data_IF_087422841560
#
_entry.id   IF_087422841560
#
_cell.length_a   1.000
_cell.length_b   1.000
_cell.length_c   1.000
_cell.angle_alpha   90.00
_cell.angle_beta   90.00
_cell.angle_gamma   90.00
#
_symmetry.space_group_name_H-M   'P 1'
#
loop_
_entity.id
_entity.type
_entity.pdbx_description
1 polymer ?
#
# COMPACT_ATOMS: atom_id res chain seq x y z
N UNK A 1 15.94 3.05 3.19
CA UNK A 1 15.71 1.40 2.94
C UNK A 1 16.35 0.23 2.92
N UNK A 2 16.25 0.35 1.18
CA UNK A 2 16.83 -0.86 0.31
C UNK A 2 18.56 -1.30 0.38
N UNK A 3 19.40 -0.37 0.82
CA UNK A 3 20.40 -0.42 1.36
C UNK A 3 20.88 -1.23 2.72
N UNK A 4 20.15 -1.44 3.01
CA UNK A 4 20.43 -2.16 4.63
C UNK A 4 20.85 -3.80 5.21
N UNK A 5 19.17 -3.91 4.06
CA UNK A 5 18.38 -4.88 4.67
C UNK A 5 18.18 -5.62 3.43
N UNK A 6 18.48 -5.67 2.52
CA UNK A 6 18.44 -6.57 1.21
C UNK A 6 17.00 -6.59 0.55
N UNK A 7 16.65 -6.97 -0.44
CA UNK A 7 15.10 -7.01 -1.46
C UNK A 7 14.28 -8.01 -0.84
N UNK A 8 14.47 -8.78 0.24
CA UNK A 8 13.20 -9.62 0.60
C UNK A 8 12.72 -8.64 1.68
N UNK A 9 13.12 -7.47 2.39
CA UNK A 9 12.65 -6.14 3.07
C UNK A 9 11.83 -5.39 2.84
N UNK A 10 12.04 -5.67 1.05
CA UNK A 10 11.45 -4.37 0.73
C UNK A 10 9.98 -5.19 0.23
N UNK A 11 9.82 -6.58 -0.28
CA UNK A 11 8.60 -7.14 -0.77
C UNK A 11 8.20 -7.32 0.16
N UNK A 12 7.79 -7.33 1.76
CA UNK A 12 7.01 -7.72 2.72
C UNK A 12 6.39 -6.54 3.02
N UNK A 13 7.19 -5.28 3.15
CA UNK A 13 6.02 -3.99 3.41
C UNK A 13 5.73 -3.86 1.72
N UNK A 14 5.71 -4.08 0.71
CA UNK A 14 5.16 -3.83 -0.32
C UNK A 14 3.67 -4.88 -0.56
N UNK A 15 3.84 -5.87 0.24
CA UNK A 15 2.74 -6.65 0.64
C UNK A 15 1.33 -6.13 1.76
N UNK A 16 2.36 -5.80 2.56
CA UNK A 16 1.55 -4.85 3.43
C UNK A 16 1.17 -3.63 3.01
N UNK A 17 1.45 -3.21 2.26
CA UNK A 17 1.09 -2.06 1.90
C UNK A 17 -0.08 -2.26 0.98
N UNK A 18 -0.08 -3.21 0.08
CA UNK A 18 -0.75 -3.80 -0.83
C UNK A 18 -2.16 -4.12 -0.19
N UNK A 19 -2.04 -5.07 0.70
CA UNK A 19 -3.01 -5.71 1.93
C UNK A 19 -3.63 -4.25 2.60
N UNK A 20 -2.95 -3.28 3.08
CA UNK A 20 -3.67 -2.01 3.45
C UNK A 20 -4.81 -1.40 3.01
N UNK A 21 -4.24 -1.12 1.59
CA UNK A 21 -5.12 -0.36 0.34
C UNK A 21 -6.39 -1.36 0.22
N UNK A 22 -5.89 -2.50 -0.52
CA UNK A 22 -7.08 -3.33 -0.65
C UNK A 22 -8.15 -3.41 0.53
N UNK A 23 -7.98 -3.24 1.84
CA UNK A 23 -8.87 -3.19 2.94
C UNK A 23 -9.09 -1.83 3.24
N UNK A 24 -8.88 -0.50 2.59
CA UNK A 24 -9.15 0.43 2.64
C UNK A 24 -10.22 0.79 1.72
N UNK A 25 -9.98 0.03 0.24
CA UNK A 25 -10.81 0.57 -0.72
C UNK A 25 -12.48 -0.57 -0.71
N UNK A 26 -13.45 -0.01 -1.11
CA UNK A 26 -14.82 -0.81 -1.50
C UNK A 26 -14.31 -1.72 -2.44
N UNK A 27 -15.04 -3.20 -2.74
CA UNK A 27 -15.31 -3.99 -3.27
C UNK A 27 -15.55 -3.68 -5.15
N UNK A 28 -16.06 -2.29 -5.21
CA UNK A 28 -15.74 -1.54 -6.30
C UNK A 28 -15.40 -0.67 -6.75
N UNK A 29 -14.08 -1.01 -5.82
CA UNK A 29 -12.63 -0.05 -6.35
C UNK A 29 -11.89 -1.01 -6.81
N UNK A 30 -10.88 -0.42 -7.83
CA UNK A 30 -9.96 -1.07 -8.34
C UNK A 30 -8.33 -1.26 -7.73
N UNK A 31 -7.59 -1.41 -6.73
CA UNK A 31 -6.25 -1.55 -6.41
C UNK A 31 -5.36 -2.23 -7.36
N UNK A 32 -4.10 -1.93 -7.67
CA UNK A 32 -3.14 -2.40 -8.90
C UNK A 32 -1.83 -1.52 -8.35
N UNK A 33 -1.15 -2.90 -8.18
CA UNK A 33 0.49 -2.34 -8.25
C UNK A 33 0.83 -1.76 -9.82
N UNK A 34 1.58 -0.96 -10.18
CA UNK A 34 2.08 -0.77 -11.43
C UNK A 34 3.39 -0.79 -11.56
N UNK A 35 4.38 -0.74 -11.11
CA UNK A 35 5.57 -1.11 -10.71
C UNK A 35 5.85 -2.06 -9.54
N UNK A 36 7.30 -1.36 -9.63
CA UNK A 36 8.23 -2.30 -8.17
C UNK A 36 7.56 -1.25 -6.90
N UNK A 37 7.29 -0.10 -6.73
CA UNK A 37 6.81 0.43 -5.55
C UNK A 37 5.52 1.69 -5.64
N UNK A 38 4.66 1.32 -7.12
CA UNK A 38 3.67 1.80 -7.29
C UNK A 38 3.01 1.69 -7.09
N UNK A 39 1.61 2.12 -6.46
CA UNK A 39 0.02 1.46 -6.62
C UNK A 39 -0.56 2.91 -7.00
N UNK A 40 -1.60 1.70 -7.69
CA UNK A 40 -2.54 2.79 -8.00
C UNK A 40 -4.45 2.36 -7.49
N UNK A 41 -4.91 3.02 -7.63
CA UNK A 41 -6.41 2.73 -6.98
C UNK A 41 -7.34 3.76 -7.95
N UNK A 42 -8.39 2.85 -8.46
CA UNK A 42 -9.65 3.56 -9.50
C UNK A 42 -10.90 3.28 -9.06
N UNK A 43 -11.13 4.56 -8.73
CA UNK A 43 -12.72 4.76 -7.38
C UNK A 43 -13.71 4.86 -8.56
N UNK A 44 -14.75 3.94 -8.70
CA UNK A 44 -15.74 3.86 -10.00
C UNK A 44 -16.37 4.83 -9.14
N UNK A 45 -17.66 5.68 -10.12
CA UNK A 45 -18.74 6.14 -9.42
C UNK A 45 -18.20 6.93 -8.48
N UNK A 46 -17.19 7.40 -8.22
CA UNK A 46 -16.09 8.62 -7.43
C UNK A 46 -15.87 10.19 -7.97
N UNK A 47 -16.41 10.98 -7.85
CA UNK A 47 -15.89 12.32 -8.14
C UNK A 47 -14.82 12.75 -7.53
N UNK A 48 -14.52 14.16 -8.02
CA UNK A 48 -12.66 14.28 -7.47
C UNK A 48 -12.54 14.83 -6.03
N UNK A 49 -13.57 14.82 -5.51
CA UNK A 49 -13.97 14.93 -4.19
C UNK A 49 -13.98 14.58 -3.10
N UNK A 50 -14.44 13.18 -3.90
CA UNK A 50 -14.57 12.01 -3.04
C UNK A 50 -13.09 11.35 -3.36
N UNK A 51 -12.92 11.44 -4.66
CA UNK A 51 -11.30 10.61 -4.69
C UNK A 51 -10.02 11.69 -3.89
N UNK A 52 -10.21 12.43 -3.68
CA UNK A 52 -9.11 13.45 -2.65
C UNK A 52 -9.45 13.09 -0.92
N UNK A 53 -10.74 12.80 -0.92
CA UNK A 53 -10.99 12.21 0.55
C UNK A 53 -10.82 10.99 0.76
N UNK A 54 -10.30 9.74 0.07
CA UNK A 54 -9.90 8.64 -0.27
C UNK A 54 -8.63 8.55 -0.43
N UNK A 55 -7.94 8.99 -1.33
CA UNK A 55 -6.23 9.38 -1.33
C UNK A 55 -5.94 9.73 0.33
N UNK A 56 -6.32 11.13 0.63
CA UNK A 56 -6.36 11.37 2.04
C UNK A 56 -6.25 10.39 3.07
N UNK A 57 -7.51 9.34 3.06
CA UNK A 57 -7.59 8.17 3.82
C UNK A 57 -6.27 7.50 3.90
N UNK A 58 -6.14 7.18 2.93
CA UNK A 58 -5.63 6.06 2.54
C UNK A 58 -3.75 6.31 3.01
N UNK A 59 -3.29 7.44 2.61
CA UNK A 59 -2.06 8.48 2.99
C UNK A 59 -2.07 8.39 4.39
N UNK A 60 -3.08 8.99 5.02
CA UNK A 60 -3.22 8.75 6.49
C UNK A 60 -2.67 7.13 7.17
N UNK A 61 -3.94 6.46 7.27
CA UNK A 61 -3.57 5.48 7.15
C UNK A 61 -2.23 4.88 6.74
N UNK A 62 -1.37 4.56 5.45
CA UNK A 62 0.48 4.54 5.28
C UNK A 62 1.37 4.74 6.72
N UNK A 63 0.69 6.30 6.85
CA UNK A 63 1.27 7.77 7.19
C UNK A 63 1.24 7.01 9.15
N UNK A 64 0.45 6.67 9.35
CA UNK A 64 0.33 5.94 10.33
C UNK A 64 0.64 4.62 10.98
N UNK A 65 0.70 3.88 10.36
CA UNK A 65 0.89 2.40 10.15
C UNK A 65 2.06 1.89 10.29
N UNK A 66 3.00 1.06 11.15
CA UNK A 66 4.07 0.36 11.75
C UNK A 66 4.39 -0.56 10.74
N UNK A 67 5.52 -0.30 10.07
CA UNK A 67 5.81 -1.21 8.98
C UNK A 67 7.31 -2.10 9.62
N UNK A 68 6.74 -3.55 9.51
CA UNK A 68 7.74 -4.48 10.01
C UNK A 68 8.27 -5.30 8.82
N UNK A 69 9.15 -5.43 8.99
CA UNK A 69 9.86 -6.42 8.25
C UNK A 69 10.47 -7.81 8.81
N UNK A 70 9.60 -8.76 8.68
CA UNK A 70 9.74 -9.97 9.70
C UNK A 70 11.48 -10.80 8.24
N UNK A 71 12.51 -10.06 8.90
CA UNK A 71 13.69 -11.04 8.92
C UNK A 71 13.77 -12.53 9.20
N UNK A 72 13.37 -13.13 8.29
CA UNK A 72 13.58 -14.86 8.22
C UNK A 72 14.82 -14.62 8.48
N UNK A 73 14.98 -15.19 9.79
CA UNK A 73 16.79 -15.97 9.86
C UNK A 73 16.76 -16.97 9.80
N UNK A 74 17.43 -17.48 8.23
CA UNK A 74 17.79 -19.22 8.18
C UNK A 74 18.45 -19.54 9.15
N UNK A 75 18.28 -20.86 9.33
CA UNK A 75 18.30 -21.48 10.24
C UNK A 75 20.44 -21.38 9.81
#
# INVERSE_FOLDING_TARGET
MNDQHGHPAGDEVLRQVAALITTSVRSSDIAARLGGEEFVVLLPNTDHTGALIAAGKLCAAIKNRRWYCRVLTCP
#
